data_IF_702271480967
#
_entry.id   IF_702271480967
#
_cell.length_a   1.000
_cell.length_b   1.000
_cell.length_c   1.000
_cell.angle_alpha   90.00
_cell.angle_beta   90.00
_cell.angle_gamma   90.00
#
_symmetry.space_group_name_H-M   'P 1'
#
loop_
_entity.id
_entity.type
_entity.pdbx_description
1 polymer ?
#
# COMPACT_ATOMS: atom_id res chain seq x y z
N UNK A 1 -8.89 0.78 29.50
CA UNK A 1 -7.97 -0.91 29.13
C UNK A 1 -8.18 -1.17 28.13
N UNK A 2 -8.95 -1.74 28.62
CA UNK A 2 -10.02 -2.44 27.37
C UNK A 2 -9.48 -1.99 25.64
N UNK A 3 -10.40 -0.53 25.98
CA UNK A 3 -10.42 0.11 24.59
C UNK A 3 -9.26 0.48 23.68
N UNK A 4 -8.46 0.30 24.64
CA UNK A 4 -6.69 0.66 23.96
C UNK A 4 -6.48 -0.47 23.20
N UNK A 5 -6.86 -1.86 23.49
CA UNK A 5 -6.10 -3.20 22.96
C UNK A 5 -7.23 -3.03 21.59
N UNK A 6 -8.93 -2.64 21.66
CA UNK A 6 -8.98 -3.14 20.32
C UNK A 6 -8.77 -1.56 19.24
N UNK A 7 -9.00 -0.06 19.81
CA UNK A 7 -8.23 0.70 18.96
C UNK A 7 -6.44 0.12 17.88
N UNK A 8 -5.99 -0.52 18.65
CA UNK A 8 -4.35 -1.36 18.52
C UNK A 8 -4.92 -2.03 17.25
N UNK A 9 -6.14 -2.98 17.76
CA UNK A 9 -6.46 -4.11 16.62
C UNK A 9 -6.46 -3.39 15.23
N UNK A 10 -8.10 -2.17 15.72
CA UNK A 10 -8.63 -1.67 14.13
C UNK A 10 -7.27 -1.30 13.46
N UNK A 11 -6.30 -0.58 13.67
CA UNK A 11 -5.37 -0.18 13.20
C UNK A 11 -4.96 -1.18 12.14
N UNK A 12 -5.07 -2.15 12.64
CA UNK A 12 -3.93 -3.22 11.09
C UNK A 12 -4.85 -3.89 10.59
N UNK A 13 -6.22 -2.66 10.30
CA UNK A 13 -7.34 -4.28 9.13
C UNK A 13 -6.93 -3.50 7.78
N UNK A 14 -5.95 -2.75 7.57
CA UNK A 14 -6.39 -2.01 5.84
C UNK A 14 -5.64 -3.31 5.33
N UNK A 15 -4.71 -4.82 5.79
CA UNK A 15 -5.43 -5.77 5.21
C UNK A 15 -5.46 -6.70 4.47
N UNK A 16 -6.84 -6.68 4.69
CA UNK A 16 -7.75 -7.51 3.76
C UNK A 16 -8.45 -6.58 2.76
N UNK A 17 -8.60 -5.50 2.53
CA UNK A 17 -8.82 -4.63 1.31
C UNK A 17 -8.07 -4.54 0.74
N UNK A 18 -6.49 -4.00 1.10
CA UNK A 18 -5.41 -4.44 0.22
C UNK A 18 -5.28 -5.62 -0.44
N UNK A 19 -5.18 -6.58 -0.18
CA UNK A 19 -5.27 -7.97 -0.55
C UNK A 19 -6.42 -8.33 -1.66
N UNK A 20 -7.89 -7.80 -1.05
CA UNK A 20 -9.07 -7.93 -2.33
C UNK A 20 -7.93 -6.67 -3.40
N UNK A 21 -7.84 -5.50 -3.39
CA UNK A 21 -7.06 -4.77 -4.52
C UNK A 21 -6.18 -5.40 -5.38
N UNK A 22 -5.34 -6.15 -4.76
CA UNK A 22 -3.90 -6.64 -5.16
C UNK A 22 -4.86 -7.81 -6.44
N UNK A 23 -5.54 -8.61 -5.62
CA UNK A 23 -6.63 -9.36 -6.57
C UNK A 23 -7.31 -8.64 -7.55
N UNK A 24 -8.02 -7.96 -7.38
CA UNK A 24 -8.74 -7.04 -8.57
C UNK A 24 -7.90 -6.61 -9.81
N UNK A 25 -6.64 -5.83 -9.14
CA UNK A 25 -5.33 -5.63 -9.89
C UNK A 25 -4.99 -6.20 -10.69
N UNK A 26 -4.44 -7.69 -10.56
CA UNK A 26 -4.04 -8.79 -11.05
C UNK A 26 -4.15 -8.39 -12.29
N UNK A 27 -2.93 -8.49 -13.73
CA UNK A 27 -1.87 -8.87 -13.34
C UNK A 27 -0.68 -7.35 -12.97
N UNK A 28 -1.46 -6.10 -12.86
CA UNK A 28 -0.70 -4.88 -12.69
C UNK A 28 -0.56 -5.05 -11.20
N UNK A 29 0.38 -4.09 -10.83
CA UNK A 29 0.52 -3.70 -9.57
C UNK A 29 -0.42 -2.88 -8.73
N UNK A 30 -1.24 -2.97 -7.95
CA UNK A 30 -1.90 -2.32 -6.87
C UNK A 30 -1.77 -1.46 -5.97
N UNK A 31 -1.76 -0.18 -6.05
CA UNK A 31 -1.18 1.03 -5.00
C UNK A 31 -2.25 1.35 -4.23
N UNK A 32 -2.02 2.16 -3.04
CA UNK A 32 -2.95 2.60 -2.36
C UNK A 32 -2.35 3.00 -0.98
N UNK A 33 -3.33 3.18 -0.36
CA UNK A 33 -2.55 4.32 1.17
C UNK A 33 -3.33 3.73 2.42
N UNK A 34 -2.60 4.02 3.52
CA UNK A 34 -3.17 3.87 4.78
C UNK A 34 -3.17 4.86 5.30
N UNK A 35 -4.85 5.61 5.59
CA UNK A 35 -5.24 6.69 6.26
C UNK A 35 -6.15 6.66 7.49
N UNK A 36 -6.07 6.93 8.66
CA UNK A 36 -7.09 6.90 10.22
C UNK A 36 -6.73 5.20 10.04
N UNK A 37 -6.22 4.34 9.48
CA UNK A 37 -5.67 3.03 9.66
C UNK A 37 -6.45 1.91 8.95
N UNK A 38 -6.98 2.70 8.04
CA UNK A 38 -7.83 2.14 6.42
C UNK A 38 -7.19 2.03 5.58
N UNK A 39 -7.53 1.37 4.83
CA UNK A 39 -6.96 1.02 3.16
C UNK A 39 -7.59 2.39 2.23
N UNK A 40 -6.93 3.01 1.93
CA UNK A 40 -7.33 3.95 0.59
C UNK A 40 -6.77 3.23 -0.70
N UNK A 41 -8.07 2.63 -1.52
CA UNK A 41 -7.41 2.13 -3.17
C UNK A 41 -7.14 3.51 -3.86
N UNK A 42 -5.90 3.26 -4.23
CA UNK A 42 -5.70 4.64 -5.24
C UNK A 42 -5.50 3.91 -6.67
N UNK A 43 -5.45 4.62 -7.88
CA UNK A 43 -5.00 4.43 -9.21
C UNK A 43 -3.63 4.09 -9.59
N UNK A 44 -3.33 3.06 -10.27
CA UNK A 44 -1.73 2.88 -10.90
C UNK A 44 -1.62 3.84 -12.20
N UNK A 45 -1.65 4.84 -12.76
CA UNK A 45 -0.84 5.29 -13.79
C UNK A 45 0.25 4.96 -14.45
N UNK A 46 0.96 4.32 -13.62
CA UNK A 46 2.39 3.55 -14.45
C UNK A 46 2.25 3.71 -15.87
N UNK A 47 3.20 3.97 -17.10
CA UNK A 47 3.28 3.81 -18.18
C UNK A 47 3.50 1.87 -18.45
N UNK A 48 4.27 1.26 -17.25
CA UNK A 48 4.30 -0.28 -17.34
C UNK A 48 3.52 -0.55 -15.61
N UNK A 49 2.45 -0.69 -15.85
CA UNK A 49 1.28 -1.01 -14.07
C UNK A 49 2.10 -2.45 -14.07
N UNK A 50 2.46 -3.36 -14.66
CA UNK A 50 2.74 -4.92 -14.50
C UNK A 50 3.76 -4.71 -13.37
N UNK A 51 4.64 -3.81 -13.95
CA UNK A 51 6.50 -3.85 -13.19
C UNK A 51 6.37 -3.09 -12.38
N UNK A 52 5.94 -1.65 -12.47
CA UNK A 52 5.84 -0.52 -11.06
C UNK A 52 3.95 0.10 -10.95
N UNK A 53 4.72 1.26 -9.89
CA UNK A 53 3.30 1.84 -9.66
C UNK A 53 3.87 3.23 -9.82
N UNK A 54 2.49 4.28 -9.99
CA UNK A 54 2.58 5.60 -10.14
C UNK A 54 1.17 5.38 -9.22
N UNK A 55 1.19 6.18 -7.88
CA UNK A 55 -0.32 6.65 -7.80
C UNK A 55 -0.81 8.25 -8.12
N UNK A 56 -2.46 7.62 -8.58
CA UNK A 56 -2.85 9.18 -9.28
C UNK A 56 -3.02 10.04 -8.88
N UNK A 57 -2.28 11.40 -8.85
CA UNK A 57 -2.57 12.51 -8.40
C UNK A 57 -3.82 12.73 -7.58
N UNK A 58 -5.32 12.58 -8.27
CA UNK A 58 -6.39 12.86 -7.44
C UNK A 58 -6.28 12.04 -6.72
N UNK A 59 -6.18 10.79 -6.33
CA UNK A 59 -6.72 9.43 -5.52
C UNK A 59 -5.75 10.00 -4.48
N UNK A 60 -4.41 10.22 -4.55
CA UNK A 60 -3.68 10.75 -3.67
C UNK A 60 -4.21 12.06 -2.50
N UNK A 61 -5.06 13.63 -3.78
CA UNK A 61 -5.41 14.49 -3.07
C UNK A 61 -6.41 14.14 -1.90
N UNK A 62 -7.61 13.12 -2.56
CA UNK A 62 -8.63 12.57 -1.85
C UNK A 62 -8.07 12.19 -0.86
N UNK A 63 -6.83 11.48 -0.34
CA UNK A 63 -6.69 10.51 0.77
C UNK A 63 -5.92 11.81 1.42
N UNK A 64 -5.14 12.46 1.32
CA UNK A 64 -4.61 13.83 2.24
C UNK A 64 -6.05 14.63 2.57
N UNK A 65 -7.45 14.34 2.41
CA UNK A 65 -8.32 15.26 2.68
C UNK A 65 -9.04 14.54 3.64
N UNK A 66 -9.40 12.76 3.46
CA UNK A 66 -9.54 12.30 4.59
C UNK A 66 -8.97 12.01 5.78
N UNK A 67 -7.75 12.42 6.04
CA UNK A 67 -6.48 12.17 7.31
C UNK A 67 -5.04 12.44 6.72
N UNK A 68 -4.66 11.77 7.63
CA UNK A 68 -3.17 11.90 7.99
C UNK A 68 -2.45 10.22 6.78
N UNK A 69 -2.13 10.43 5.96
CA UNK A 69 -1.16 9.68 5.66
C UNK A 69 -0.33 8.74 6.08
N UNK A 70 -0.58 7.30 6.78
CA UNK A 70 0.48 6.49 7.60
C UNK A 70 1.51 5.63 6.84
N UNK A 71 0.79 5.14 5.64
CA UNK A 71 1.52 4.46 4.88
C UNK A 71 1.39 4.74 3.11
N UNK A 72 2.18 3.96 2.62
CA UNK A 72 2.25 3.61 0.96
C UNK A 72 1.64 1.66 1.09
N UNK A 73 1.02 1.41 0.07
CA UNK A 73 0.89 0.41 -0.12
C UNK A 73 0.56 -0.20 -1.66
N UNK A 74 1.74 -1.12 -1.91
CA UNK A 74 1.47 -1.66 -2.99
C UNK A 74 1.68 -3.33 -3.35
N UNK A 75 1.62 -3.86 -4.32
CA UNK A 75 1.79 -5.29 -4.69
C UNK A 75 2.51 -6.00 -5.98
N UNK A 76 3.20 -6.90 -5.52
CA UNK A 76 3.78 -7.35 -6.32
C UNK A 76 3.47 -8.55 -6.92
N UNK A 77 3.02 -8.52 -8.03
CA UNK A 77 1.85 -9.21 -8.73
C UNK A 77 2.83 -10.57 -9.49
N UNK A 78 3.84 -10.47 -9.84
CA UNK A 78 4.69 -11.83 -10.11
C UNK A 78 5.59 -12.41 -8.83
N UNK A 79 5.45 -11.77 -7.31
CA UNK A 79 6.03 -11.80 -6.34
C UNK A 79 7.70 -11.89 -6.61
N UNK A 80 8.23 -10.93 -7.20
CA UNK A 80 9.48 -10.44 -7.49
C UNK A 80 10.03 -9.36 -6.04
N UNK A 81 10.70 -9.57 -5.85
CA UNK A 81 11.81 -8.97 -4.52
C UNK A 81 11.27 -7.33 -4.33
N UNK A 82 12.01 -7.02 -3.40
CA UNK A 82 11.45 -5.64 -3.53
C UNK A 82 12.67 -5.11 -3.82
N UNK A 83 12.49 -4.58 -4.49
CA UNK A 83 13.87 -3.69 -5.93
C UNK A 83 14.51 -2.82 -5.19
N UNK A 84 15.47 -1.88 -5.70
CA UNK A 84 15.83 -0.75 -4.77
C UNK A 84 15.41 0.51 -5.36
N UNK A 85 14.58 0.23 -6.29
CA UNK A 85 13.89 1.61 -6.90
C UNK A 85 12.96 1.72 -5.78
N UNK A 86 11.77 0.52 -4.87
CA UNK A 86 11.08 0.61 -4.15
C UNK A 86 11.65 1.31 -2.71
N UNK A 87 13.28 0.94 -2.04
CA UNK A 87 13.69 1.19 -1.17
C UNK A 87 14.08 2.66 -1.11
N UNK A 88 14.66 3.06 -2.17
CA UNK A 88 14.58 4.46 -2.56
C UNK A 88 13.65 5.47 -2.68
N UNK A 89 12.45 5.01 -3.18
CA UNK A 89 11.05 6.15 -3.34
C UNK A 89 10.30 5.49 -2.18
N UNK A 90 10.63 4.73 -1.05
CA UNK A 90 10.22 4.77 0.16
C UNK A 90 10.77 5.89 1.04
N UNK A 91 12.57 5.47 1.03
CA UNK A 91 13.03 6.79 1.83
C UNK A 91 12.55 7.80 1.31
N UNK A 92 12.31 8.83 0.07
CA UNK A 92 11.58 9.97 -0.38
C UNK A 92 10.73 10.22 0.13
N UNK A 93 9.60 9.12 0.50
CA UNK A 93 8.16 9.79 1.32
C UNK A 93 8.23 9.74 2.75
N UNK A 94 9.44 9.28 3.19
CA UNK A 94 9.58 9.16 4.67
C UNK A 94 8.34 8.63 5.28
N UNK A 95 8.26 7.74 4.95
CA UNK A 95 6.75 6.68 5.23
C UNK A 95 7.01 4.95 5.42
N UNK A 96 6.40 4.36 6.02
CA UNK A 96 6.40 2.76 6.08
C UNK A 96 5.67 2.71 4.67
N UNK A 97 6.36 1.45 4.13
CA UNK A 97 5.95 0.95 2.42
C UNK A 97 5.27 -0.46 2.72
N UNK A 98 3.72 -1.06 2.64
CA UNK A 98 3.71 -2.61 2.78
C UNK A 98 3.68 -2.81 1.59
N UNK A 99 4.74 -4.03 1.05
CA UNK A 99 4.08 -4.59 0.01
C UNK A 99 3.49 -6.10 0.06
N UNK A 100 2.95 -6.18 -0.88
CA UNK A 100 2.01 -7.28 -1.00
C UNK A 100 2.55 -8.68 -1.74
N UNK A 101 2.85 -9.77 -1.42
CA UNK A 101 3.56 -10.68 -3.02
C UNK A 101 2.19 -11.48 -3.30
N UNK A 102 1.40 -11.55 -4.48
CA UNK A 102 0.08 -12.18 -4.52
C UNK A 102 0.91 -13.55 -4.65
N UNK A 103 1.68 -14.27 -5.61
CA UNK A 103 1.94 -15.58 -5.68
C UNK A 103 1.85 -15.78 -4.13
N UNK A 104 3.40 -15.47 -2.80
CA UNK A 104 2.94 -16.07 -2.01
C UNK A 104 2.63 -15.64 -0.82
N UNK A 105 1.07 -14.93 -1.03
CA UNK A 105 0.33 -14.48 0.03
C UNK A 105 1.02 -13.61 0.71
N UNK A 106 2.11 -13.36 1.28
CA UNK A 106 2.86 -12.33 2.37
C UNK A 106 2.97 -10.95 2.39
N UNK A 107 2.97 -10.54 3.11
CA UNK A 107 3.99 -8.94 3.25
C UNK A 107 5.25 -8.90 3.91
N UNK A 108 5.43 -7.80 3.06
CA UNK A 108 7.15 -7.20 3.48
C UNK A 108 6.80 -5.87 3.90
N UNK A 109 7.36 -5.61 4.98
CA UNK A 109 7.36 -4.19 5.52
C UNK A 109 8.92 -3.63 5.16
N UNK A 110 8.96 -1.78 4.25
CA UNK A 110 9.78 -1.29 3.94
C UNK A 110 10.02 -0.08 4.92
N UNK A 111 11.03 0.03 5.99
CA UNK A 111 10.97 1.42 6.53
C UNK A 111 12.21 2.41 5.65
N UNK A 112 11.24 3.72 5.56
CA UNK A 112 11.89 4.94 4.95
C UNK A 112 13.26 4.84 5.35
#
# INVERSE_FOLDING_TARGET
MQSCLLVGSMAQDFKPEAVRHADQEHPKESAGLVVNGSYFPCRNIAADPENTFVINPVDYARAMLSGAIQAVVHSHPQGTPVSDCDRKACSQTKLPWYVYSVPNKQWLTIDP
#
